data_IF_528621206587
#
_entry.id   IF_528621206587
#
_cell.length_a   1.000
_cell.length_b   1.000
_cell.length_c   1.000
_cell.angle_alpha   90.00
_cell.angle_beta   90.00
_cell.angle_gamma   90.00
#
_symmetry.space_group_name_H-M   'P 1'
#
loop_
_entity.id
_entity.type
_entity.pdbx_description
1 polymer ?
#
# COMPACT_ATOMS: atom_id res chain seq x y z
N UNK A 1 6.67 -46.46 -12.91
CA UNK A 1 7.22 -45.64 -11.68
C UNK A 1 6.63 -43.81 -12.05
N UNK A 2 5.30 -43.43 -11.48
CA UNK A 2 5.00 -42.40 -12.03
C UNK A 2 5.35 -41.58 -11.63
N UNK A 3 6.24 -40.41 -12.17
CA UNK A 3 6.93 -39.42 -11.57
C UNK A 3 5.95 -37.85 -10.90
N UNK A 4 5.36 -37.96 -10.08
CA UNK A 4 4.67 -37.00 -9.60
C UNK A 4 5.40 -35.67 -9.00
N UNK A 5 5.89 -35.20 -10.33
CA UNK A 5 6.02 -33.67 -10.41
C UNK A 5 4.60 -32.77 -10.66
N UNK A 6 3.63 -32.97 -9.92
CA UNK A 6 2.27 -31.51 -9.79
C UNK A 6 3.09 -30.82 -8.89
N UNK A 7 3.59 -29.75 -9.89
CA UNK A 7 4.15 -28.61 -9.38
C UNK A 7 3.54 -27.79 -8.29
N UNK A 8 3.54 -27.91 -6.60
CA UNK A 8 2.95 -27.27 -5.47
C UNK A 8 2.61 -25.79 -5.91
N UNK A 9 1.28 -25.48 -6.51
CA UNK A 9 1.11 -24.09 -7.01
C UNK A 9 1.15 -23.32 -5.94
N UNK A 10 1.30 -22.33 -6.60
CA UNK A 10 1.91 -20.86 -5.62
C UNK A 10 1.09 -20.40 -4.15
N UNK A 11 2.07 -20.87 -2.86
CA UNK A 11 1.74 -20.61 -1.57
C UNK A 11 0.67 -19.35 -1.59
N UNK A 12 -0.49 -19.27 -0.65
CA UNK A 12 -1.27 -18.22 -0.57
C UNK A 12 -0.63 -17.00 0.13
N UNK A 13 0.42 -17.45 0.48
CA UNK A 13 1.36 -16.11 0.80
C UNK A 13 1.80 -15.32 -0.65
N UNK A 14 2.78 -16.63 -1.38
CA UNK A 14 3.56 -16.09 -2.40
C UNK A 14 2.07 -15.34 -2.99
N UNK A 15 1.12 -15.85 -3.50
CA UNK A 15 0.15 -15.00 -4.50
C UNK A 15 -0.43 -14.06 -3.80
N UNK A 16 -0.70 -13.74 -2.26
CA UNK A 16 -0.68 -12.31 -1.80
C UNK A 16 0.31 -11.35 -1.89
N UNK A 17 1.44 -11.71 -2.28
CA UNK A 17 2.69 -10.94 -2.25
C UNK A 17 2.66 -10.54 -3.66
N UNK A 18 2.82 -10.84 -4.31
CA UNK A 18 2.33 -10.59 -6.33
C UNK A 18 0.97 -9.82 -6.24
N UNK A 19 0.17 -10.27 -5.85
CA UNK A 19 -0.93 -9.13 -5.70
C UNK A 19 -0.60 -8.21 -5.29
N UNK A 20 0.19 -8.09 -4.14
CA UNK A 20 1.12 -6.29 -3.38
C UNK A 20 1.30 -5.92 -4.41
N UNK A 21 2.28 -6.62 -4.81
CA UNK A 21 3.34 -5.95 -5.75
C UNK A 21 2.86 -5.14 -7.03
N UNK A 22 1.74 -6.28 -7.62
CA UNK A 22 0.68 -5.75 -8.50
C UNK A 22 0.49 -4.44 -8.01
N UNK A 23 -0.72 -4.71 -7.21
CA UNK A 23 -1.42 -3.48 -6.96
C UNK A 23 -0.54 -1.93 -6.69
N UNK A 24 0.56 -2.42 -6.14
CA UNK A 24 1.98 -1.03 -5.85
C UNK A 24 2.22 -0.33 -7.17
N UNK A 25 2.87 -1.29 -8.36
CA UNK A 25 3.28 -1.18 -9.61
C UNK A 25 1.76 -0.14 -10.15
N UNK A 26 0.67 -1.22 -10.40
CA UNK A 26 -0.25 -0.21 -10.95
C UNK A 26 -0.47 1.35 -10.25
N UNK A 27 -0.21 1.98 -8.66
CA UNK A 27 0.13 3.12 -8.46
C UNK A 27 0.54 4.07 -8.59
N UNK A 28 1.99 2.86 -8.95
CA UNK A 28 2.94 3.92 -8.82
C UNK A 28 2.98 4.28 -10.57
N UNK A 29 2.19 3.62 -11.79
CA UNK A 29 1.86 4.19 -13.53
C UNK A 29 1.16 5.33 -13.00
N UNK A 30 0.21 5.15 -11.78
CA UNK A 30 -0.92 6.20 -12.35
C UNK A 30 -0.16 7.55 -11.74
N UNK A 31 0.57 7.04 -10.83
CA UNK A 31 0.94 8.42 -10.20
C UNK A 31 2.27 9.71 -10.96
N UNK A 32 2.87 8.35 -11.63
CA UNK A 32 4.20 8.92 -13.00
C UNK A 32 3.46 9.76 -13.90
N UNK A 33 2.02 9.21 -14.26
CA UNK A 33 1.03 9.55 -15.20
C UNK A 33 0.44 11.02 -14.57
N UNK A 34 -0.11 11.39 -13.37
CA UNK A 34 -0.48 12.29 -13.00
C UNK A 34 0.92 13.30 -13.04
N UNK A 35 1.79 12.88 -12.68
CA UNK A 35 2.95 14.12 -12.61
C UNK A 35 3.27 14.28 -13.74
N UNK A 36 3.20 13.69 -15.08
CA UNK A 36 3.18 14.11 -16.64
C UNK A 36 1.98 15.27 -16.56
N UNK A 37 0.90 14.67 -16.23
CA UNK A 37 -0.14 15.60 -16.15
C UNK A 37 0.57 17.34 -15.72
N UNK A 38 1.12 17.36 -14.70
CA UNK A 38 1.58 18.42 -13.79
C UNK A 38 0.49 18.67 -12.46
N UNK A 39 0.06 17.01 -12.51
CA UNK A 39 -0.27 17.29 -10.94
C UNK A 39 0.04 17.13 -9.70
N UNK A 40 0.46 18.60 -8.79
CA UNK A 40 1.45 18.25 -8.06
C UNK A 40 0.75 16.85 -7.25
N UNK A 41 2.59 16.03 -6.73
CA UNK A 41 2.20 15.07 -6.04
C UNK A 41 2.11 15.01 -4.89
N UNK A 42 2.17 16.43 -4.11
CA UNK A 42 1.61 16.63 -2.59
C UNK A 42 0.09 16.62 -2.58
N UNK A 43 -0.61 17.31 -3.12
CA UNK A 43 -1.93 17.22 -3.60
C UNK A 43 -2.38 15.43 -3.84
N UNK A 44 -1.74 14.74 -4.66
CA UNK A 44 -1.82 13.33 -4.64
C UNK A 44 -2.12 12.64 -3.56
N UNK A 45 -0.80 13.03 -2.64
CA UNK A 45 -0.66 12.13 -1.41
C UNK A 45 -1.73 12.38 -0.52
N UNK A 46 -2.07 13.69 -0.38
CA UNK A 46 -2.80 14.44 0.25
C UNK A 46 -4.45 13.32 -0.20
N UNK A 47 -4.93 13.26 -1.39
CA UNK A 47 -6.11 13.03 -2.11
C UNK A 47 -6.04 11.42 -1.39
N UNK A 48 -5.21 10.39 -1.86
CA UNK A 48 -4.70 9.43 -1.95
C UNK A 48 -4.73 8.96 -0.50
N UNK A 49 -4.38 9.79 0.96
CA UNK A 49 -4.37 9.46 2.20
C UNK A 49 -5.92 9.70 2.54
N UNK A 50 -7.17 10.74 2.06
CA UNK A 50 -8.25 10.77 2.45
C UNK A 50 -9.24 9.71 1.80
N UNK A 51 -8.77 9.14 0.45
CA UNK A 51 -9.57 8.33 -0.37
C UNK A 51 -9.49 6.95 0.56
N UNK A 52 -8.09 6.40 0.96
CA UNK A 52 -8.12 5.10 1.57
C UNK A 52 -8.57 5.22 3.31
N UNK A 53 -8.83 6.56 3.70
CA UNK A 53 -9.83 6.69 5.48
C UNK A 53 -10.86 6.50 4.57
N UNK A 54 -11.82 6.78 3.93
CA UNK A 54 -13.12 6.67 3.60
C UNK A 54 -12.85 5.20 3.40
N UNK A 55 -12.53 4.58 2.27
CA UNK A 55 -12.52 3.28 1.85
C UNK A 55 -12.28 2.31 3.61
N UNK A 56 -11.43 2.77 4.21
CA UNK A 56 -11.31 1.87 5.20
C UNK A 56 -12.85 2.57 6.45
N UNK A 57 -12.99 3.33 6.40
CA UNK A 57 -14.32 3.90 7.24
C UNK A 57 -15.70 2.99 6.56
N UNK A 58 -16.04 2.92 5.30
CA UNK A 58 -17.00 1.95 4.61
C UNK A 58 -17.03 0.68 5.13
N UNK A 59 -15.76 -0.19 5.06
CA UNK A 59 -15.53 -1.30 5.33
C UNK A 59 -15.33 -1.64 6.52
N UNK A 60 -15.10 -0.70 7.47
CA UNK A 60 -14.71 -1.31 9.65
C UNK A 60 -15.53 -0.13 10.30
N UNK A 61 -16.22 1.09 9.82
CA UNK A 61 -16.66 2.04 10.30
C UNK A 61 -16.01 3.30 11.08
N UNK A 62 -16.19 4.09 11.66
CA UNK A 62 -15.63 5.71 11.86
C UNK A 62 -14.69 5.34 13.16
N UNK A 63 -15.46 4.73 14.14
CA UNK A 63 -14.77 4.47 15.74
C UNK A 63 -13.83 3.33 15.43
N UNK A 64 -13.94 2.28 14.62
CA UNK A 64 -12.61 1.21 14.67
C UNK A 64 -11.76 1.92 13.35
N UNK A 65 -11.84 2.98 12.95
CA UNK A 65 -10.67 3.39 12.17
C UNK A 65 -10.23 4.55 12.84
N UNK A 66 -10.88 5.44 13.76
CA UNK A 66 -10.52 6.34 14.29
C UNK A 66 -9.24 5.43 15.47
N UNK A 67 -9.42 4.34 16.32
CA UNK A 67 -8.76 3.88 17.17
C UNK A 67 -7.53 2.99 16.58
N UNK A 68 -7.50 2.74 15.28
CA UNK A 68 -6.63 2.18 14.22
C UNK A 68 -5.31 3.36 13.63
N UNK A 69 -6.10 4.54 13.40
CA UNK A 69 -5.67 6.14 13.35
C UNK A 69 -4.62 6.59 14.91
N UNK A 70 -5.22 6.01 15.95
CA UNK A 70 -4.02 6.36 17.33
C UNK A 70 -3.09 6.46 17.06
N UNK A 71 -2.74 5.33 17.24
CA UNK A 71 -1.03 4.86 16.81
C UNK A 71 -0.49 5.26 15.68
N UNK A 72 -0.67 5.96 14.68
CA UNK A 72 -0.44 6.72 13.64
C UNK A 72 0.63 7.77 13.57
N UNK A 73 0.46 9.30 14.68
CA UNK A 73 0.85 9.86 14.76
C UNK A 73 2.78 9.74 15.58
N UNK A 74 2.40 8.16 16.37
CA UNK A 74 3.50 8.35 16.88
C UNK A 74 4.27 7.70 16.19
N UNK A 75 4.21 6.94 14.95
CA UNK A 75 4.78 5.72 13.86
C UNK A 75 5.59 6.52 13.24
N UNK A 76 4.73 7.60 12.57
CA UNK A 76 5.41 8.97 11.69
C UNK A 76 6.57 9.33 12.54
N UNK A 77 6.18 10.01 14.19
CA UNK A 77 7.19 10.83 14.82
C UNK A 77 8.60 9.81 14.75
N UNK A 78 8.42 8.46 15.28
CA UNK A 78 9.39 7.22 15.73
C UNK A 78 10.37 6.99 13.91
N UNK A 79 9.58 7.69 12.61
CA UNK A 79 10.26 7.62 11.24
C UNK A 79 10.12 6.45 10.91
N UNK A 80 9.06 5.52 11.01
CA UNK A 80 8.59 4.29 10.20
C UNK A 80 8.39 4.43 8.77
N UNK A 81 7.83 5.70 8.51
CA UNK A 81 7.63 6.04 7.50
C UNK A 81 8.78 7.20 6.56
N UNK A 82 9.60 7.24 7.30
CA UNK A 82 10.50 7.97 6.49
C UNK A 82 11.77 6.91 5.81
N UNK A 83 11.55 6.62 4.13
CA UNK A 83 12.89 6.00 3.94
C UNK A 83 14.18 6.59 4.15
N UNK A 84 14.68 5.98 5.70
CA UNK A 84 15.56 6.21 5.35
C UNK A 84 16.51 5.95 4.06
N UNK A 85 16.83 6.57 3.17
CA UNK A 85 18.49 6.84 2.36
C UNK A 85 19.31 5.77 2.94
N UNK A 86 19.42 4.87 2.59
CA UNK A 86 20.56 4.35 2.95
C UNK A 86 21.61 4.49 2.48
N UNK A 87 22.13 5.46 3.18
CA UNK A 87 23.85 6.08 2.91
C UNK A 87 24.35 5.19 2.38
N UNK A 88 24.61 4.64 0.94
CA UNK A 88 26.03 4.10 0.24
C UNK A 88 25.82 4.93 -0.93
#
# INVERSE_FOLDING_TARGET
MISNYEAAGPSRAEVSEKLRKRVISLFLDTWDEACVEGLPSDLLSEVCLYLALTDMIEDHGEDDVADIMETLPHRIRRGEFTLALEQH
#
